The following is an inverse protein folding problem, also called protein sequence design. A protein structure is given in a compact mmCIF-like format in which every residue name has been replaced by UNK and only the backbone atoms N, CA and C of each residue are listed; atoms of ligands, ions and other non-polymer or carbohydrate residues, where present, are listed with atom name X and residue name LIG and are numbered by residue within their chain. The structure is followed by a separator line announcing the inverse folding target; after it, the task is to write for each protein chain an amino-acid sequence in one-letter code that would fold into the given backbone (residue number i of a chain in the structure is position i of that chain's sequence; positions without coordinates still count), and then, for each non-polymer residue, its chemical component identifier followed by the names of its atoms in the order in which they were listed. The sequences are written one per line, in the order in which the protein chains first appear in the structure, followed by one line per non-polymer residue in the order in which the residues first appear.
data_IF_184616010869
#
_entry.id   IF_184616010869
#
_cell.length_a   1.000
_cell.length_b   1.000
_cell.length_c   1.000
_cell.angle_alpha   90.00
_cell.angle_beta   90.00
_cell.angle_gamma   90.00
#
_symmetry.space_group_name_H-M   'P 1'
#
loop_
_entity.id
_entity.type
_entity.pdbx_description
1 polymer ?
#
# COMPACT_ATOMS: atom_id res chain seq x y z
N UNK A 1 21.85 1.87 2.15
CA UNK A 1 22.47 2.91 1.63
C UNK A 1 21.84 3.62 0.52
N UNK A 2 21.18 4.66 0.13
CA UNK A 2 20.43 5.07 -0.81
C UNK A 2 21.80 5.42 -2.02
N UNK A 3 21.54 4.31 -3.45
CA UNK A 3 22.05 4.33 -4.46
C UNK A 3 22.79 5.95 -5.05
N UNK A 4 23.77 6.84 -5.08
CA UNK A 4 24.70 7.73 -5.44
C UNK A 4 23.60 8.73 -6.82
N UNK A 5 23.03 7.59 -7.26
CA UNK A 5 22.30 8.10 -8.75
C UNK A 5 20.83 8.29 -8.39
N UNK A 6 20.46 8.33 -7.46
CA UNK A 6 18.77 8.70 -6.86
C UNK A 6 18.78 9.84 -6.33
N UNK A 7 18.07 10.78 -7.06
CA UNK A 7 17.62 12.18 -6.83
C UNK A 7 16.43 12.51 -5.59
N UNK A 8 16.88 13.19 -4.81
CA UNK A 8 15.47 13.16 -3.71
C UNK A 8 15.05 14.39 -3.58
N UNK A 9 14.10 14.79 -3.86
CA UNK A 9 14.14 16.83 -4.10
C UNK A 9 12.70 17.33 -3.82
N UNK A 10 12.26 18.24 -3.67
CA UNK A 10 11.22 18.64 -3.93
C UNK A 10 10.29 18.47 -2.84
N UNK A 11 10.65 17.90 -1.12
CA UNK A 11 9.96 17.57 -0.55
C UNK A 11 10.06 18.75 0.89
N UNK A 12 9.21 19.37 1.37
CA UNK A 12 9.54 19.92 2.42
C UNK A 12 9.35 18.94 3.88
N UNK A 13 9.82 19.32 5.06
CA UNK A 13 9.11 18.30 6.49
C UNK A 13 7.96 18.17 6.51
N UNK A 14 6.76 19.40 6.20
CA UNK A 14 5.57 18.98 6.28
C UNK A 14 4.80 17.81 5.05
N UNK A 15 5.84 18.44 3.37
CA UNK A 15 5.19 17.56 2.64
C UNK A 15 5.18 16.00 2.50
N UNK A 16 6.70 15.75 3.44
CA UNK A 16 6.70 14.32 4.25
C UNK A 16 5.73 13.68 5.01
N UNK A 17 5.38 14.79 6.17
CA UNK A 17 4.51 14.70 7.00
C UNK A 17 2.81 14.00 6.42
N UNK A 18 2.32 14.92 5.39
CA UNK A 18 1.42 14.74 4.61
C UNK A 18 1.61 13.48 4.49
N UNK A 19 2.76 13.31 3.09
CA UNK A 19 2.50 12.24 2.00
C UNK A 19 2.61 10.87 3.33
N UNK A 20 3.10 10.66 4.19
CA UNK A 20 3.23 9.33 5.20
C UNK A 20 1.85 9.39 5.86
N UNK A 21 1.23 10.50 6.46
CA UNK A 21 -0.10 10.55 6.85
C UNK A 21 -1.33 10.37 6.01
N UNK A 22 -0.73 10.22 4.91
CA UNK A 22 -2.17 9.77 3.46
C UNK A 22 -2.22 8.34 3.90
N UNK A 23 -1.82 7.40 4.11
CA UNK A 23 -1.19 6.44 3.85
C UNK A 23 -1.70 5.80 5.99
N UNK A 24 -2.33 6.54 6.39
CA UNK A 24 -2.51 6.05 7.56
C UNK A 24 -3.78 6.32 7.92
N UNK A 25 -4.67 5.11 8.40
CA UNK A 25 -6.26 4.84 8.78
C UNK A 25 -6.79 6.28 9.69
N UNK A 26 -7.56 7.16 8.73
CA UNK A 26 -8.12 8.11 9.14
C UNK A 26 -9.07 7.17 11.10
N UNK A 27 -9.11 7.52 12.03
CA UNK A 27 -10.21 7.02 12.55
C UNK A 27 -11.71 7.00 12.12
N UNK A 28 -12.51 5.91 12.45
CA UNK A 28 -13.76 5.42 11.57
C UNK A 28 -14.56 6.81 12.93
N UNK A 29 -15.03 7.99 12.82
CA UNK A 29 -16.06 8.32 13.49
C UNK A 29 -17.28 7.40 13.83
N UNK A 30 -17.87 6.45 13.45
CA UNK A 30 -18.98 5.57 13.90
C UNK A 30 -18.62 4.61 14.70
N UNK A 31 -16.87 4.34 14.95
CA UNK A 31 -16.51 3.65 15.48
C UNK A 31 -15.39 4.08 16.14
N UNK A 32 -15.65 4.55 17.62
CA UNK A 32 -14.68 4.92 18.36
C UNK A 32 -13.64 3.93 18.87
N UNK A 33 -14.48 2.41 18.96
CA UNK A 33 -13.70 1.10 19.80
C UNK A 33 -12.87 0.69 18.60
N UNK A 34 -12.77 0.91 17.47
CA UNK A 34 -12.30 0.47 16.25
C UNK A 34 -10.71 0.41 17.07
N UNK A 35 -10.13 -0.67 16.64
CA UNK A 35 -8.83 -0.83 17.18
C UNK A 35 -7.90 0.14 16.55
N UNK A 36 -6.97 0.94 17.15
CA UNK A 36 -5.70 2.32 16.55
C UNK A 36 -4.33 1.51 16.53
N UNK A 37 -3.41 2.05 15.54
CA UNK A 37 -2.26 2.19 15.56
C UNK A 37 -1.31 0.86 15.54
N UNK A 38 -0.64 0.00 15.97
CA UNK A 38 0.20 -1.46 16.34
C UNK A 38 1.15 -1.14 17.26
N UNK A 39 1.58 -2.33 18.08
CA UNK A 39 2.46 -2.11 18.83
C UNK A 39 3.54 -2.82 18.87
N UNK A 40 4.92 -2.51 19.23
CA UNK A 40 6.13 -2.99 18.85
C UNK A 40 6.34 -3.55 19.87
N UNK A 41 6.71 -4.70 20.51
CA UNK A 41 7.02 -5.12 21.93
C UNK A 41 8.34 -5.83 21.61
N UNK A 42 9.45 -5.71 22.48
CA UNK A 42 10.60 -5.65 22.81
C UNK A 42 10.90 -6.81 23.90
N UNK A 43 10.77 -8.51 23.68
CA UNK A 43 10.44 -9.04 25.43
C UNK A 43 12.06 -9.74 25.35
N UNK A 44 12.62 -10.03 26.40
CA UNK A 44 13.58 -11.06 26.61
C UNK A 44 13.04 -12.25 28.02
N UNK A 45 12.80 -13.15 27.53
CA UNK A 45 12.21 -14.50 27.96
C UNK A 45 10.63 -13.73 28.24
N UNK A 46 10.95 -13.78 30.10
CA UNK A 46 9.64 -13.68 30.62
C UNK A 46 8.87 -12.21 31.37
N UNK A 47 9.78 -10.68 30.35
CA UNK A 47 9.17 -10.03 30.26
C UNK A 47 9.38 -8.68 29.32
N UNK A 48 8.56 -8.12 28.52
CA UNK A 48 8.79 -6.65 28.31
C UNK A 48 9.93 -5.71 28.44
N UNK A 49 10.89 -5.47 27.95
CA UNK A 49 11.89 -4.82 28.34
C UNK A 49 11.22 -3.16 27.64
N UNK A 50 10.52 -3.13 26.23
CA UNK A 50 10.37 -1.85 25.31
C UNK A 50 8.70 -2.17 25.09
N UNK A 51 8.06 -1.34 24.98
CA UNK A 51 6.82 -0.45 24.50
C UNK A 51 6.51 0.18 23.54
N UNK A 52 6.51 -0.05 22.37
CA UNK A 52 6.00 1.27 21.30
C UNK A 52 4.74 1.25 20.86
N UNK A 53 4.06 1.97 21.13
CA UNK A 53 2.51 2.28 20.20
C UNK A 53 2.63 3.40 18.96
N UNK A 54 2.30 2.77 17.95
CA UNK A 54 2.78 3.49 16.87
C UNK A 54 1.89 4.43 16.59
N UNK A 55 1.14 5.29 17.80
CA UNK A 55 0.34 6.46 17.88
C UNK A 55 0.54 7.11 19.14
N UNK A 56 0.36 6.68 20.42
CA UNK A 56 0.82 6.99 21.42
C UNK A 56 2.06 7.35 22.15
N UNK A 57 2.98 6.30 21.51
CA UNK A 57 4.25 6.40 21.39
C UNK A 57 4.50 5.34 22.53
N UNK A 58 6.03 6.02 22.94
CA UNK A 58 6.60 4.75 24.27
C UNK A 58 5.54 4.75 25.48
N UNK A 59 5.00 3.27 25.34
CA UNK A 59 4.36 2.51 26.88
C UNK A 59 5.59 2.58 27.53
N UNK A 60 4.57 2.21 29.49
CA UNK A 60 5.52 1.08 30.00
C UNK A 60 5.38 -0.08 29.85
N UNK A 61 6.81 -0.71 29.87
CA UNK A 61 6.61 -1.81 29.54
C UNK A 61 6.16 -2.87 30.84
N UNK A 62 5.98 -2.39 32.02
CA UNK A 62 5.84 -3.22 33.01
C UNK A 62 4.38 -3.33 33.16
N UNK A 63 3.12 -2.17 32.76
CA UNK A 63 2.18 -2.71 32.57
C UNK A 63 1.27 -3.64 31.48
N UNK A 64 2.42 -4.16 30.99
CA UNK A 64 2.17 -5.75 29.39
C UNK A 64 2.63 -6.55 30.23
N UNK A 65 1.55 -7.61 30.72
CA UNK A 65 2.00 -9.10 31.14
C UNK A 65 2.26 -9.87 29.77
N UNK A 66 3.26 -10.77 30.82
CA UNK A 66 4.18 -11.70 29.62
C UNK A 66 4.77 -12.56 30.22
N UNK A 67 4.93 -13.88 29.44
CA UNK A 67 4.54 -13.91 28.06
C UNK A 67 2.94 -13.68 28.42
N UNK A 68 2.45 -13.74 27.01
CA UNK A 68 0.83 -13.70 26.90
C UNK A 68 0.42 -14.16 25.41
N UNK A 69 -0.45 -14.42 25.16
CA UNK A 69 -0.98 -14.48 23.44
C UNK A 69 -1.12 -12.95 22.98
N UNK A 70 -0.52 -12.57 21.84
CA UNK A 70 -0.28 -11.97 21.15
C UNK A 70 -2.16 -11.28 21.00
N UNK A 71 -3.14 -11.67 20.75
CA UNK A 71 -3.93 -11.85 20.42
C UNK A 71 -4.90 -11.01 21.52
N UNK A 72 -4.75 -11.51 23.05
CA UNK A 72 -5.56 -11.05 24.51
C UNK A 72 -4.78 -9.77 24.34
N UNK A 73 -2.97 -9.16 24.19
CA UNK A 73 -2.52 -7.77 24.30
C UNK A 73 -2.97 -7.14 23.53
N UNK A 74 -3.65 -7.82 22.32
CA UNK A 74 -4.11 -6.71 21.11
C UNK A 74 -5.28 -6.35 21.10
N UNK A 75 -5.94 -7.37 22.02
CA UNK A 75 -7.70 -6.58 22.42
C UNK A 75 -7.58 -5.80 23.58
N UNK A 76 -6.24 -6.03 24.29
CA UNK A 76 -6.50 -4.90 26.17
C UNK A 76 -6.10 -3.86 25.40
N UNK A 77 -4.89 -3.30 24.73
CA UNK A 77 -4.04 -2.68 24.20
C UNK A 77 -4.95 -2.19 22.89
N UNK A 78 -6.22 -2.03 22.63
CA UNK A 78 -7.00 -1.43 21.53
C UNK A 78 -5.92 -1.48 20.41
N UNK A 79 -4.98 -2.57 20.01
CA UNK A 79 -4.47 -1.75 18.09
C UNK A 79 -4.45 -3.21 17.15
N UNK A 80 -4.42 -2.76 16.11
CA UNK A 80 -4.49 -3.77 14.97
C UNK A 80 -3.55 -4.79 14.67
N UNK A 81 -2.02 -4.59 15.11
CA UNK A 81 -1.41 -5.20 14.79
C UNK A 81 -0.09 -5.32 15.90
N UNK A 82 0.18 -6.44 15.93
CA UNK A 82 1.54 -6.12 17.07
C UNK A 82 2.66 -6.96 16.43
N UNK A 83 3.76 -6.51 16.67
CA UNK A 83 5.32 -7.47 16.23
C UNK A 83 5.56 -7.61 18.21
N UNK A 84 6.00 -8.78 18.17
CA UNK A 84 7.06 -8.91 19.73
C UNK A 84 7.87 -9.57 19.35
N UNK A 85 9.37 -9.19 19.40
CA UNK A 85 10.38 -9.61 19.13
C UNK A 85 11.49 -10.10 20.16
N UNK A 86 12.43 -11.30 20.04
CA UNK A 86 13.25 -11.29 21.67
C UNK A 86 14.72 -10.17 21.46
N UNK A 87 14.51 -9.78 22.45
CA UNK A 87 15.95 -8.91 22.65
C UNK A 87 17.12 -9.61 22.11
N UNK A 88 17.75 -8.82 20.79
CA UNK A 88 18.68 -9.61 20.22
C UNK A 88 18.06 -9.73 18.43
N UNK A 89 16.66 -9.67 18.61
CA UNK A 89 16.09 -9.63 16.95
C UNK A 89 16.50 -8.58 15.98
N UNK A 90 16.35 -7.42 16.64
CA UNK A 90 16.46 -6.58 15.95
C UNK A 90 17.81 -6.28 15.19
N UNK A 91 19.20 -7.15 16.05
CA UNK A 91 20.59 -6.55 15.79
C UNK A 91 20.66 -7.83 15.24
N UNK A 92 20.16 -9.32 14.78
CA UNK A 92 20.37 -10.09 14.10
C UNK A 92 19.72 -9.93 12.80
N UNK A 93 18.33 -9.21 12.96
CA UNK A 93 18.04 -8.69 11.31
C UNK A 93 18.97 -7.93 10.34
N UNK A 94 19.82 -6.79 11.63
CA UNK A 94 20.18 -5.99 10.50
C UNK A 94 21.76 -6.16 10.02
N UNK A 95 21.99 -7.88 11.03
CA UNK A 95 23.29 -8.58 10.37
C UNK A 95 22.63 -9.56 9.30
N UNK A 96 22.29 -9.69 9.67
CA UNK A 96 21.71 -10.68 7.95
C UNK A 96 21.23 -9.63 6.92
N UNK A 97 20.89 -8.55 7.11
CA UNK A 97 20.57 -7.87 6.25
C UNK A 97 22.04 -6.96 5.75
N UNK A 98 23.14 -6.82 6.52
CA UNK A 98 24.08 -6.78 6.19
C UNK A 98 25.29 -7.27 5.29
N UNK A 99 24.98 -8.57 6.07
CA UNK A 99 25.82 -9.92 5.10
C UNK A 99 24.92 -10.33 3.64
N UNK A 100 23.93 -9.69 3.57
CA UNK A 100 23.48 -10.06 1.64
C UNK A 100 23.80 -8.33 1.29
N UNK A 101 23.04 -7.32 1.58
CA UNK A 101 23.36 -6.76 1.11
C UNK A 101 24.67 -5.87 0.70
N UNK A 102 24.74 -5.54 -1.14
CA UNK A 102 25.81 -5.13 -1.96
C UNK A 102 26.08 -4.03 -2.16
N UNK A 103 27.18 -3.22 -2.54
CA UNK A 103 27.67 -1.62 -3.09
C UNK A 103 26.59 -1.19 -4.04
N UNK A 104 26.39 -2.36 -5.26
CA UNK A 104 25.43 -2.23 -6.16
C UNK A 104 24.35 -2.36 -5.91
N UNK A 105 23.31 -2.81 -5.08
CA UNK A 105 22.31 -2.94 -5.15
C UNK A 105 21.77 -1.35 -4.94
N UNK A 106 20.28 -1.58 -5.93
CA UNK A 106 19.45 -0.67 -5.85
C UNK A 106 18.21 -0.76 -3.99
N UNK A 107 17.33 0.42 -4.63
CA UNK A 107 16.80 0.77 -3.06
C UNK A 107 15.81 -0.67 -2.97
N UNK A 108 15.22 -1.13 -3.97
CA UNK A 108 14.30 -2.10 -4.41
C UNK A 108 14.93 -3.53 -3.78
N UNK A 109 15.99 -3.77 -4.30
CA UNK A 109 16.70 -5.17 -3.71
C UNK A 109 17.03 -4.97 -2.20
N UNK A 110 17.69 -3.66 -1.80
CA UNK A 110 17.54 -3.73 -0.43
C UNK A 110 16.24 -4.48 0.50
N UNK A 111 15.53 -3.12 0.02
CA UNK A 111 13.99 -3.31 0.61
C UNK A 111 13.62 -5.08 0.93
N UNK A 112 13.71 -5.94 -0.46
CA UNK A 112 13.91 -6.88 -0.61
C UNK A 112 14.85 -7.92 0.66
N UNK A 113 15.68 -8.04 0.44
CA UNK A 113 16.80 -8.57 1.02
C UNK A 113 16.34 -7.91 2.70
N UNK A 114 15.79 -7.10 3.17
CA UNK A 114 15.43 -6.57 4.38
C UNK A 114 14.09 -7.58 4.69
N UNK A 115 13.04 -7.48 4.06
CA UNK A 115 11.89 -8.14 3.89
C UNK A 115 12.53 -9.56 4.50
N UNK A 116 12.99 -10.21 3.32
CA UNK A 116 13.32 -11.60 3.27
C UNK A 116 14.03 -11.85 4.88
N UNK A 117 15.40 -11.30 5.32
CA UNK A 117 15.60 -11.15 6.55
C UNK A 117 15.26 -11.29 7.85
N UNK A 118 13.82 -10.11 7.61
CA UNK A 118 13.22 -9.93 8.55
C UNK A 118 11.94 -11.13 8.46
N UNK A 119 11.25 -12.00 7.51
CA UNK A 119 10.81 -12.84 7.03
C UNK A 119 11.36 -14.43 8.06
N UNK A 120 12.42 -14.51 7.68
CA UNK A 120 13.52 -15.57 8.20
C UNK A 120 13.24 -15.77 9.70
N UNK A 121 13.29 -14.32 10.69
CA UNK A 121 12.93 -14.45 11.94
C UNK A 121 11.86 -14.59 12.25
N UNK A 122 10.58 -14.38 11.26
CA UNK A 122 9.23 -14.90 11.19
C UNK A 122 9.06 -16.02 11.40
N UNK A 123 9.71 -16.57 10.76
CA UNK A 123 9.88 -18.18 10.28
C UNK A 123 10.18 -19.03 11.51
N UNK A 124 11.57 -18.64 12.21
CA UNK A 124 11.97 -18.98 13.19
C UNK A 124 11.73 -18.67 14.17
N UNK A 125 10.78 -18.10 14.71
CA UNK A 125 9.91 -17.65 15.98
C UNK A 125 10.86 -16.05 16.30
N UNK A 126 11.55 -15.74 16.20
CA UNK A 126 12.08 -14.69 16.62
C UNK A 126 11.37 -13.46 16.77
N UNK A 127 10.75 -13.13 15.52
CA UNK A 127 9.81 -12.14 15.76
C UNK A 127 8.57 -13.08 15.50
N UNK A 128 7.30 -12.82 16.44
CA UNK A 128 6.20 -13.33 16.28
C UNK A 128 4.97 -12.10 16.15
N UNK A 129 4.23 -12.07 15.18
CA UNK A 129 3.30 -10.79 14.72
C UNK A 129 2.28 -11.60 14.98
N UNK A 130 0.79 -10.53 15.36
CA UNK A 130 -0.62 -10.71 15.26
C UNK A 130 -1.50 -9.13 14.78
N UNK A 131 -2.07 -9.60 13.43
CA UNK A 131 -2.49 -11.03 13.40
C UNK A 131 -2.00 -11.47 12.22
N UNK A 132 -1.23 -12.42 12.33
CA UNK A 132 -0.47 -13.72 11.70
C UNK A 132 -0.76 -13.70 9.99
N UNK A 133 -1.39 -12.39 9.27
CA UNK A 133 -1.29 -12.01 7.73
C UNK A 133 -0.16 -12.39 6.93
N UNK A 134 1.04 -12.18 7.47
CA UNK A 134 1.45 -12.44 7.02
C UNK A 134 2.32 -14.30 6.48
N UNK A 135 1.92 -14.62 7.35
CA UNK A 135 2.30 -16.02 7.56
C UNK A 135 2.19 -16.78 6.38
N UNK A 136 3.03 -17.48 5.30
CA UNK A 136 2.71 -18.36 4.06
C UNK A 136 2.80 -17.42 3.10
N UNK A 137 2.45 -16.06 3.25
CA UNK A 137 2.57 -15.11 1.73
C UNK A 137 3.98 -15.42 1.19
N UNK A 138 4.21 -15.51 0.13
CA UNK A 138 5.48 -15.47 -0.64
C UNK A 138 6.39 -14.44 -0.91
N UNK A 139 7.69 -14.17 -0.39
CA UNK A 139 8.11 -13.08 -0.82
C UNK A 139 8.27 -12.89 -2.23
N UNK A 140 8.01 -12.21 -3.41
CA UNK A 140 8.08 -11.43 -4.55
C UNK A 140 9.72 -11.35 -4.80
N UNK A 141 10.10 -11.99 -5.77
CA UNK A 141 10.89 -12.29 -6.19
C UNK A 141 10.93 -10.78 -7.20
N UNK A 142 12.70 -10.82 -7.26
CA UNK A 142 12.82 -9.64 -7.82
C UNK A 142 12.52 -9.42 -9.43
N UNK A 143 12.44 -10.33 -10.25
CA UNK A 143 11.32 -10.50 -11.87
C UNK A 143 10.70 -10.42 -11.40
N UNK A 144 9.73 -10.79 -10.55
CA UNK A 144 8.15 -11.09 -10.43
C UNK A 144 7.86 -9.61 -10.37
N UNK A 145 8.93 -8.50 -9.32
CA UNK A 145 8.47 -7.10 -8.70
C UNK A 145 8.57 -6.12 -10.13
N UNK A 146 10.30 -6.18 -10.69
CA UNK A 146 10.73 -5.91 -12.11
C UNK A 146 9.42 -5.94 -12.89
N UNK A 147 9.16 -7.26 -13.68
CA UNK A 147 7.85 -7.52 -13.94
C UNK A 147 6.78 -6.65 -13.65
N UNK A 148 6.42 -6.11 -12.26
CA UNK A 148 4.97 -5.60 -12.13
C UNK A 148 5.17 -4.17 -12.31
N UNK A 149 6.51 -3.77 -11.82
CA UNK A 149 6.60 -1.79 -12.13
C UNK A 149 6.94 -1.84 -13.62
N UNK A 150 7.34 -2.71 -14.77
CA UNK A 150 7.15 -2.39 -16.53
C UNK A 150 6.25 -2.86 -16.45
N UNK A 151 5.06 -3.33 -16.55
CA UNK A 151 3.60 -3.21 -16.46
C UNK A 151 3.01 -1.92 -16.17
N UNK A 152 3.62 -1.71 -15.08
CA UNK A 152 3.53 0.10 -14.84
C UNK A 152 3.96 1.55 -15.50
N UNK A 153 5.42 0.96 -15.07
CA UNK A 153 5.76 2.24 -15.30
C UNK A 153 7.22 2.15 -16.91
N UNK A 154 6.65 2.48 -17.63
CA UNK A 154 8.35 2.05 -18.46
C UNK A 154 9.70 3.05 -18.22
N UNK A 155 10.95 2.39 -18.74
CA UNK A 155 11.71 3.40 -18.40
C UNK A 155 11.78 4.80 -19.00
N UNK A 156 12.43 5.85 -18.43
CA UNK A 156 12.65 7.09 -18.71
C UNK A 156 10.87 7.75 -18.39
N UNK A 157 9.98 6.89 -17.92
CA UNK A 157 8.83 7.46 -17.74
C UNK A 157 8.31 7.96 -16.02
N UNK A 158 7.39 8.46 -15.52
CA UNK A 158 7.22 8.76 -14.37
C UNK A 158 5.93 8.29 -14.05
N UNK A 159 6.06 7.85 -12.56
CA UNK A 159 4.90 7.85 -12.00
C UNK A 159 4.25 8.64 -10.75
N UNK A 160 2.98 9.10 -10.93
CA UNK A 160 2.96 10.40 -10.27
C UNK A 160 1.31 9.96 -9.37
N UNK A 161 1.59 10.20 -7.81
CA UNK A 161 0.61 10.67 -6.87
C UNK A 161 0.23 11.79 -6.65
N UNK A 162 -1.10 12.62 -6.83
CA UNK A 162 -1.46 13.51 -6.36
C UNK A 162 -2.37 13.97 -5.61
N UNK A 163 -2.07 14.27 -4.52
CA UNK A 163 -3.53 14.27 -3.24
C UNK A 163 -3.82 15.93 -3.14
N UNK A 164 -4.88 16.20 -3.36
CA UNK A 164 -5.58 17.28 -3.03
C UNK A 164 -6.87 17.17 -1.40
N UNK A 165 -6.40 18.46 -1.44
CA UNK A 165 -7.35 19.25 -0.15
C UNK A 165 -8.19 20.31 -0.65
N UNK A 166 -9.54 20.07 -0.23
CA UNK A 166 -10.15 21.32 -1.09
C UNK A 166 -10.07 21.57 -2.54
N UNK A 167 -9.48 20.96 -3.42
CA UNK A 167 -8.94 20.61 -4.72
C UNK A 167 -7.69 21.57 -5.00
N UNK A 168 -6.95 22.30 -3.60
CA UNK A 168 -5.63 22.40 -3.80
C UNK A 168 -4.92 21.17 -3.92
N UNK A 169 -3.46 21.31 -4.06
CA UNK A 169 -1.99 20.09 -4.52
C UNK A 169 -1.81 20.53 -2.77
N UNK A 170 -2.28 19.60 -1.76
CA UNK A 170 -1.63 18.68 -0.47
C UNK A 170 -0.57 18.24 -0.38
N UNK A 171 -0.38 16.89 -1.33
CA UNK A 171 0.88 16.79 -1.95
C UNK A 171 1.09 15.91 -2.79
N UNK A 172 2.27 15.45 -3.33
CA UNK A 172 2.72 14.75 -4.16
C UNK A 172 3.73 14.31 -4.22
N UNK A 173 3.52 12.76 -5.21
CA UNK A 173 5.08 11.82 -5.17
C UNK A 173 4.75 11.52 -6.92
N UNK A 174 6.37 12.14 -7.61
CA UNK A 174 6.58 11.37 -8.43
C UNK A 174 7.71 10.66 -8.21
N UNK A 175 7.76 9.46 -9.11
CA UNK A 175 9.07 8.40 -8.95
C UNK A 175 8.97 8.41 -10.38
N UNK A 176 10.51 8.20 -11.03
CA UNK A 176 11.07 8.38 -12.15
C UNK A 176 11.95 7.06 -12.34
N UNK A 177 11.36 5.93 -13.77
CA UNK A 177 12.29 5.13 -13.71
C UNK A 177 13.26 5.60 -14.53
N UNK A 178 14.81 4.70 -14.42
CA UNK A 178 15.92 5.85 -15.18
C UNK A 178 16.17 4.72 -15.70
N UNK A 179 16.58 5.94 -17.39
CA UNK A 179 16.79 5.31 -18.57
C UNK A 179 17.68 4.19 -19.16
N UNK A 180 18.96 4.47 -18.11
CA UNK A 180 20.33 3.32 -18.29
C UNK A 180 20.52 2.50 -17.36
N UNK A 181 19.11 2.34 -16.39
CA UNK A 181 19.22 1.27 -15.48
C UNK A 181 17.74 1.13 -15.24
N UNK A 182 17.27 0.32 -16.19
CA UNK A 182 16.01 -0.20 -16.27
C UNK A 182 15.52 -0.27 -14.83
N UNK A 183 15.92 -1.21 -14.54
CA UNK A 183 15.80 -1.85 -12.99
C UNK A 183 15.75 -0.82 -11.89
N UNK A 184 15.50 1.03 -11.91
CA UNK A 184 15.96 1.44 -11.17
C UNK A 184 15.21 2.50 -11.13
N UNK A 185 15.04 3.19 -9.94
CA UNK A 185 14.21 4.72 -9.82
C UNK A 185 15.45 5.71 -9.74
N UNK A 186 15.21 6.97 -10.54
CA UNK A 186 16.56 7.73 -10.45
C UNK A 186 15.88 8.83 -9.72
N UNK A 187 14.69 9.68 -9.65
CA UNK A 187 13.90 10.32 -9.06
C UNK A 187 13.18 10.21 -8.32
N UNK A 188 13.23 10.66 -7.09
CA UNK A 188 11.97 10.89 -5.97
C UNK A 188 11.61 11.82 -5.72
N UNK A 189 11.00 12.70 -6.04
CA UNK A 189 10.34 14.13 -6.38
C UNK A 189 8.94 14.41 -5.46
N UNK A 190 8.86 15.45 -4.96
CA UNK A 190 7.89 16.28 -3.96
C UNK A 190 6.75 17.24 -4.55
N UNK A 191 6.22 17.95 -3.94
CA UNK A 191 4.89 18.77 -4.85
C UNK A 191 6.10 20.25 -4.91
N UNK A 192 6.84 20.59 -4.28
CA UNK A 192 7.07 21.62 -3.48
C UNK A 192 7.69 22.62 -5.21
N UNK A 193 8.23 22.28 -6.16
CA UNK A 193 8.62 22.59 -7.35
C UNK A 193 7.07 22.82 -8.49
N UNK A 194 6.49 21.83 -8.18
CA UNK A 194 5.38 21.23 -8.88
C UNK A 194 4.16 22.51 -8.51
N UNK A 195 4.40 22.68 -7.42
CA UNK A 195 2.80 24.13 -6.86
C UNK A 195 3.28 25.01 -7.48
N UNK A 196 4.44 25.66 -7.58
CA UNK A 196 5.42 26.84 -7.95
C UNK A 196 4.77 27.05 -9.55
N UNK A 197 4.94 25.69 -10.33
CA UNK A 197 4.52 25.58 -11.77
C UNK A 197 3.29 25.56 -12.33
N UNK A 198 2.41 25.15 -11.38
CA UNK A 198 0.54 24.83 -11.45
C UNK A 198 0.17 26.05 -11.16
N UNK A 199 0.85 27.10 -10.82
CA UNK A 199 -0.10 28.69 -11.12
C UNK A 199 -1.28 28.28 -10.72
N UNK A 200 -2.07 29.68 -10.62
CA UNK A 200 -3.31 29.60 -10.38
C UNK A 200 -4.20 28.51 -10.55
N UNK A 201 -5.01 27.54 -9.78
CA UNK A 201 -5.67 26.03 -9.61
C UNK A 201 -7.48 27.02 -10.11
N UNK A 202 -8.14 26.20 -10.04
CA UNK A 202 -9.32 26.62 -10.69
C UNK A 202 -10.33 26.20 -9.08
N UNK A 203 -9.61 25.37 -7.81
CA UNK A 203 -10.09 24.71 -7.25
C UNK A 203 -10.94 23.03 -7.26
N UNK A 204 -11.08 23.32 -8.42
CA UNK A 204 -11.23 21.69 -8.93
C UNK A 204 -10.18 20.56 -9.15
N UNK A 205 -9.92 19.79 -8.62
CA UNK A 205 -8.20 19.07 -9.24
C UNK A 205 -9.45 18.30 -10.27
N UNK A 206 -10.09 17.82 -10.53
CA UNK A 206 -11.06 17.24 -11.53
C UNK A 206 -10.66 18.07 -12.80
N UNK A 207 -10.01 19.39 -13.33
CA UNK A 207 -9.56 19.78 -14.22
C UNK A 207 -8.01 20.14 -13.97
N UNK A 208 -7.80 20.75 -12.79
CA UNK A 208 -6.30 21.18 -12.64
C UNK A 208 -5.39 20.23 -12.84
N UNK A 209 -5.75 18.87 -12.62
CA UNK A 209 -4.87 17.49 -12.85
C UNK A 209 -3.80 17.31 -14.15
N UNK A 210 -4.34 18.57 -15.09
CA UNK A 210 -3.56 18.49 -16.42
C UNK A 210 -2.69 19.67 -16.24
N UNK A 211 -2.75 20.41 -15.68
CA UNK A 211 -1.58 21.23 -15.04
C UNK A 211 -0.50 20.81 -14.55
N UNK A 212 -0.63 20.02 -13.47
CA UNK A 212 0.06 19.11 -13.01
C UNK A 212 0.92 17.99 -13.55
N UNK A 213 0.20 17.35 -14.49
CA UNK A 213 0.64 16.49 -15.32
C UNK A 213 1.82 16.77 -16.18
N UNK A 214 1.52 18.02 -16.43
CA UNK A 214 2.24 18.49 -17.59
C UNK A 214 3.54 19.40 -17.25
N UNK A 215 3.33 19.97 -15.45
CA UNK A 215 4.17 20.33 -14.91
C UNK A 215 5.55 19.19 -14.77
N UNK A 216 4.74 17.86 -14.55
CA UNK A 216 5.54 16.84 -14.29
C UNK A 216 6.18 16.40 -15.23
N UNK A 217 5.48 16.52 -16.56
CA UNK A 217 6.19 16.35 -18.04
C UNK A 217 7.68 17.30 -18.09
N UNK A 218 7.48 18.63 -17.74
CA UNK A 218 8.56 19.43 -17.71
C UNK A 218 9.65 18.94 -17.08
N UNK A 219 9.18 18.95 -15.64
CA UNK A 219 10.40 18.53 -14.94
C UNK A 219 11.01 17.29 -15.14
N UNK A 220 10.19 16.54 -14.87
CA UNK A 220 10.62 14.63 -14.82
C UNK A 220 10.78 13.92 -15.59
N UNK A 221 9.72 13.85 -16.94
CA UNK A 221 9.47 13.19 -18.29
C UNK A 221 8.07 12.83 -18.09
N UNK A 222 7.92 12.16 -18.87
CA UNK A 222 6.48 11.72 -19.68
C UNK A 222 5.63 10.71 -18.80
N UNK A 223 4.52 11.08 -18.56
CA UNK A 223 3.52 10.48 -17.18
C UNK A 223 3.14 9.14 -17.69
N UNK A 224 3.90 8.11 -17.09
CA UNK A 224 3.24 6.52 -17.56
C UNK A 224 1.62 6.27 -16.93
N UNK A 225 1.60 6.68 -15.21
CA UNK A 225 0.28 6.57 -14.62
C UNK A 225 0.50 7.90 -13.88
N UNK A 226 -0.57 8.60 -13.54
CA UNK A 226 -1.07 9.71 -12.72
C UNK A 226 -2.24 9.22 -11.98
N UNK A 227 -2.22 9.33 -10.46
CA UNK A 227 -3.28 9.37 -9.67
C UNK A 227 -3.36 10.38 -8.51
N UNK A 228 -5.03 10.98 -9.26
CA UNK A 228 -5.45 12.41 -8.45
C UNK A 228 -6.33 12.08 -7.86
N UNK A 229 -6.70 12.59 -6.39
CA UNK A 229 -7.75 12.19 -5.62
C UNK A 229 -7.58 13.56 -4.75
N UNK A 230 -9.32 13.61 -4.20
CA UNK A 230 -8.73 14.12 -2.80
C UNK A 230 -8.19 12.97 -1.47
N UNK A 231 -7.65 13.40 -0.46
CA UNK A 231 -7.10 13.47 0.63
C UNK A 231 -7.97 12.33 1.44
N UNK A 232 -8.95 12.42 1.36
CA UNK A 232 -10.20 11.81 2.05
C UNK A 232 -10.50 10.66 1.19
N UNK A 233 -11.12 10.67 0.02
CA UNK A 233 -11.19 9.67 -0.57
C UNK A 233 -9.85 8.58 -1.15
N UNK A 234 -9.06 9.00 -1.18
CA UNK A 234 -7.58 8.15 -1.34
C UNK A 234 -7.52 7.45 0.10
N UNK A 235 -7.90 8.07 1.21
CA UNK A 235 -7.55 7.66 2.22
C UNK A 235 -8.69 6.53 2.89
N UNK A 236 -9.97 6.78 2.64
CA UNK A 236 -11.14 5.85 2.12
C UNK A 236 -10.48 4.33 1.31
N UNK A 237 -10.42 4.48 0.31
CA UNK A 237 -9.88 3.78 -0.95
C UNK A 237 -8.83 3.03 -0.33
N UNK A 238 -7.50 3.30 0.10
CA UNK A 238 -6.70 2.53 0.70
C UNK A 238 -6.69 1.99 2.24
N UNK A 239 -8.15 2.11 3.16
CA UNK A 239 -8.02 1.94 4.35
C UNK A 239 -9.30 0.50 4.06
N UNK A 240 -10.42 1.16 3.52
CA UNK A 240 -11.44 0.68 4.12
C UNK A 240 -12.36 0.02 2.09
N UNK A 241 -11.58 -0.12 1.33
CA UNK A 241 -12.93 -0.34 -0.26
C UNK A 241 -13.00 -1.46 0.17
N UNK A 242 -14.44 -1.55 -0.15
CA UNK A 242 -14.72 -2.99 -1.00
C UNK A 242 -14.65 -3.31 -2.08
N UNK A 243 -14.84 -4.62 -2.33
CA UNK A 243 -14.42 -4.98 -3.80
C UNK A 243 -15.97 -4.11 -4.66
N UNK A 244 -15.20 -2.68 -5.93
CA UNK A 244 -16.15 -2.14 -6.91
C UNK A 244 -15.91 -1.03 -6.53
N UNK A 245 -15.23 -0.23 -5.24
CA UNK A 245 -14.88 0.91 -4.82
C UNK A 245 -14.33 1.86 -5.87
N UNK A 246 -13.09 1.15 -5.52
CA UNK A 246 -12.14 1.95 -7.05
C UNK A 246 -12.42 2.04 -7.87
N UNK A 247 -13.30 1.36 -8.88
CA UNK A 247 -14.18 1.80 -10.05
C UNK A 247 -14.79 2.44 -9.85
N UNK A 248 -15.90 2.67 -9.14
CA UNK A 248 -16.99 3.27 -8.90
C UNK A 248 -16.27 4.99 -8.76
N UNK A 249 -15.01 5.14 -8.00
CA UNK A 249 -14.28 6.35 -7.74
C UNK A 249 -14.09 7.04 -8.52
N UNK A 250 -13.67 5.95 -9.99
CA UNK A 250 -12.92 6.43 -11.33
C UNK A 250 -14.05 6.51 -12.01
N UNK A 251 -15.32 5.96 -12.02
CA UNK A 251 -16.20 6.24 -12.85
C UNK A 251 -17.07 8.00 -12.11
N UNK A 252 -16.77 8.05 -10.95
CA UNK A 252 -17.21 9.42 -10.53
C UNK A 252 -16.49 10.33 -10.65
N UNK A 253 -15.53 9.86 -11.05
CA UNK A 253 -13.76 11.08 -10.95
C UNK A 253 -13.64 11.49 -9.93
N UNK A 254 -13.95 10.99 -8.48
CA UNK A 254 -13.86 10.78 -7.09
C UNK A 254 -11.91 10.91 -7.60
N UNK A 255 -11.61 9.76 -8.40
CA UNK A 255 -10.25 9.57 -8.42
C UNK A 255 -10.09 9.47 -10.27
N UNK A 256 -8.92 10.26 -10.77
CA UNK A 256 -8.93 10.48 -12.38
C UNK A 256 -7.53 9.87 -12.15
N UNK A 257 -7.19 9.20 -12.87
CA UNK A 257 -6.39 8.20 -13.64
C UNK A 257 -5.52 8.93 -14.75
N UNK A 258 -4.65 9.62 -15.01
CA UNK A 258 -4.24 10.18 -16.22
C UNK A 258 -2.98 10.07 -16.27
N UNK A 259 -2.19 9.67 -17.21
CA UNK A 259 -2.71 8.66 -18.48
C UNK A 259 -3.05 7.70 -17.43
N UNK A 260 -4.38 7.01 -17.78
CA UNK A 260 -4.53 5.75 -17.65
C UNK A 260 -3.98 4.30 -18.12
N UNK A 261 -2.92 3.43 -17.97
CA UNK A 261 -2.34 2.42 -18.48
C UNK A 261 -3.37 1.64 -18.77
N UNK A 262 -3.03 0.76 -19.88
CA UNK A 262 -4.38 -0.53 -20.31
C UNK A 262 -4.24 -1.66 -19.78
N UNK A 263 -3.09 -1.45 -18.78
CA UNK A 263 -2.88 -3.04 -17.85
C UNK A 263 -3.75 -2.44 -16.50
N UNK A 264 -3.93 -1.22 -16.22
CA UNK A 264 -5.13 -0.86 -14.76
C UNK A 264 -6.52 -0.68 -15.85
N UNK A 265 -6.64 -1.01 -16.73
CA UNK A 265 -8.63 -0.99 -16.98
C UNK A 265 -8.89 -2.36 -16.92
N UNK A 266 -7.94 -3.52 -16.72
CA UNK A 266 -8.53 -5.18 -16.97
C UNK A 266 -8.79 -4.86 -14.65
N UNK A 267 -7.99 -4.67 -14.12
CA UNK A 267 -8.05 -4.47 -12.96
C UNK A 267 -9.11 -3.92 -12.30
N UNK A 268 -9.53 -2.81 -12.89
CA UNK A 268 -10.98 -1.53 -12.28
C UNK A 268 -12.25 -2.13 -12.77
N UNK A 269 -11.84 -2.96 -14.07
CA UNK A 269 -12.92 -3.49 -14.82
C UNK A 269 -13.51 -4.87 -13.94
N UNK A 270 -12.62 -5.52 -13.58
CA UNK A 270 -12.56 -6.70 -12.73
C UNK A 270 -13.29 -6.29 -11.22
N UNK A 271 -12.58 -5.19 -10.48
CA UNK A 271 -13.15 -4.47 -9.76
C UNK A 271 -14.97 -4.13 -9.60
N UNK A 272 -14.88 -3.50 -10.59
CA UNK A 272 -15.83 -3.23 -11.08
C UNK A 272 -17.00 -4.24 -11.10
N UNK A 273 -16.88 -5.52 -11.59
CA UNK A 273 -17.65 -6.85 -12.03
C UNK A 273 -18.32 -7.20 -10.81
N UNK A 274 -17.03 -7.40 -9.27
CA UNK A 274 -17.39 -7.68 -8.08
C UNK A 274 -17.93 -7.36 -7.04
N UNK A 275 -18.00 -5.87 -7.89
CA UNK A 275 -18.99 -4.54 -6.79
C UNK A 275 -20.88 -4.89 -7.30
N UNK A 276 -20.62 -4.99 -8.62
CA UNK A 276 -21.85 -5.43 -9.41
C UNK A 276 -22.06 -7.00 -8.99
N UNK A 277 -21.75 -8.20 -8.70
CA UNK A 277 -21.91 -9.13 -8.13
C UNK A 277 -22.40 -9.02 -6.86
N UNK A 278 -21.36 -8.28 -6.17
CA UNK A 278 -21.75 -8.46 -4.39
C UNK A 278 -23.47 -7.62 -3.92
N UNK A 279 -23.78 -6.31 -5.40
CA UNK A 279 -25.18 -5.93 -5.09
C UNK A 279 -25.60 -6.81 -5.65
N UNK A 280 -25.55 -7.39 -6.30
CA UNK A 280 -26.82 -8.58 -6.89
C UNK A 280 -27.12 -9.47 -5.82
N UNK A 281 -26.07 -10.34 -5.51
CA UNK A 281 -26.07 -10.75 -4.27
C UNK A 281 -26.64 -10.37 -2.97
N UNK A 282 -26.09 -9.02 -2.66
CA UNK A 282 -27.25 -8.45 -1.44
C UNK A 282 -28.64 -8.21 -1.77
N UNK A 283 -28.89 -7.56 -2.87
CA UNK A 283 -30.18 -7.96 -3.60
C UNK A 283 -31.13 -9.07 -3.45
N UNK A 284 -30.67 -10.02 -3.88
CA UNK A 284 -30.61 -11.41 -3.95
C UNK A 284 -30.86 -11.88 -2.65
N UNK A 285 -30.54 -11.95 -2.04
CA UNK A 285 -30.70 -12.26 -0.47
C UNK A 285 -31.93 -11.17 0.22
N UNK A 286 -31.98 -10.24 -0.16
CA UNK A 286 -33.45 -9.52 0.50
C UNK A 286 -34.82 -9.89 -0.24
N UNK A 287 -34.47 -10.65 -1.02
CA UNK A 287 -35.82 -10.75 -1.99
C UNK A 287 -35.81 -12.31 -1.75
N UNK A 288 -34.88 -12.70 -1.48
CA UNK A 288 -34.68 -14.70 -1.61
C UNK A 288 -34.99 -15.62 -0.08
N UNK A 289 -36.12 -15.19 0.82
CA UNK A 289 -36.31 -16.09 2.18
C UNK A 289 -36.29 -17.54 1.95
N UNK A 290 -36.51 -18.36 0.70
CA UNK A 290 -36.94 -19.18 0.47
C UNK A 290 -35.83 -20.61 -0.54
N UNK A 291 -34.95 -19.30 -0.77
CA UNK A 291 -33.07 -20.05 -0.87
C UNK A 291 -32.93 -20.35 -2.42
N UNK A 292 -34.25 -20.21 -3.46
CA UNK A 292 -34.06 -20.56 -4.95
C UNK A 292 -33.02 -19.72 -5.38
N UNK A 293 -32.49 -18.68 -5.31
CA UNK A 293 -31.66 -17.58 -6.06
C UNK A 293 -30.35 -18.14 -6.01
N UNK A 294 -29.92 -19.02 -4.76
CA UNK A 294 -28.28 -19.66 -4.49
C UNK A 294 -27.94 -20.43 -6.03
N UNK A 295 -28.44 -21.42 -6.42
CA UNK A 295 -27.92 -22.38 -7.42
C UNK A 295 -27.81 -21.34 -9.04
N UNK A 296 -28.29 -20.38 -8.70
CA UNK A 296 -28.37 -19.50 -10.10
C UNK A 296 -26.84 -18.82 -10.23
N UNK A 297 -26.88 -18.10 -8.91
CA UNK A 297 -25.74 -17.53 -8.41
C UNK A 297 -24.40 -18.16 -8.33
N UNK A 298 -24.57 -19.53 -7.99
CA UNK A 298 -23.31 -20.53 -8.30
C UNK A 298 -22.74 -21.08 -9.74
N UNK A 299 -24.36 -20.71 -10.73
CA UNK A 299 -24.04 -20.89 -12.11
C UNK A 299 -22.75 -19.62 -13.02
N UNK A 300 -23.43 -18.58 -12.55
CA UNK A 300 -22.63 -17.65 -13.06
C UNK A 300 -21.60 -17.56 -12.56
N UNK A 301 -20.96 -17.94 -11.47
CA UNK A 301 -19.62 -17.91 -10.53
C UNK A 301 -18.95 -18.39 -11.37
N UNK A 302 -19.38 -19.72 -12.02
CA UNK A 302 -18.75 -20.23 -12.94
C UNK A 302 -18.53 -20.00 -14.76
N UNK A 303 -19.64 -19.12 -14.62
CA UNK A 303 -19.39 -18.66 -15.99
C UNK A 303 -18.61 -17.50 -15.97
N UNK A 304 -18.12 -16.62 -15.20
CA UNK A 304 -16.31 -15.44 -15.02
C UNK A 304 -15.54 -16.92 -15.35
N UNK A 305 -14.92 -15.74 -16.82
CA UNK A 305 -13.79 -16.77 -17.34
C UNK A 305 -12.75 -16.80 -16.48
N UNK A 306 -12.19 -17.81 -16.24
CA UNK A 306 -10.72 -18.15 -15.43
C UNK A 306 -10.03 -17.27 -16.36
N UNK A 307 -9.67 -15.92 -15.91
CA UNK A 307 -8.54 -14.99 -17.12
C UNK A 307 -7.37 -15.39 -16.92
N UNK A 308 -6.60 -15.57 -17.97
CA UNK A 308 -5.00 -16.56 -17.72
C UNK A 308 -4.34 -15.27 -17.01
N UNK A 309 -3.70 -16.13 -16.00
CA UNK A 309 -2.53 -15.13 -14.92
C UNK A 309 -2.47 -14.03 -15.93
N UNK A 310 -2.05 -13.06 -15.13
CA UNK A 310 -1.81 -11.77 -15.81
C UNK A 310 -0.73 -11.48 -15.86
N UNK A 311 0.12 -12.20 -16.94
CA UNK A 311 1.93 -11.60 -16.97
C UNK A 311 2.51 -12.78 -16.64
N UNK A 312 2.56 -14.63 -16.70
CA UNK A 312 2.82 -15.57 -16.42
C UNK A 312 3.44 -15.30 -15.00
N UNK A 313 3.10 -14.90 -14.05
CA UNK A 313 3.05 -15.34 -12.82
C UNK A 313 3.11 -16.77 -12.63
N UNK A 314 4.74 -17.27 -11.64
CA UNK A 314 4.64 -18.67 -11.26
C UNK A 314 3.37 -18.43 -10.06
N UNK A 315 3.06 -19.61 -10.58
CA UNK A 315 1.74 -20.83 -9.44
C UNK A 315 1.79 -19.93 -8.44
N UNK A 316 1.37 -18.73 -7.33
CA UNK A 316 1.35 -18.97 -6.18
C UNK A 316 1.73 -17.26 -5.86
N UNK A 317 1.81 -16.69 -6.66
CA UNK A 317 1.94 -14.70 -6.76
C UNK A 317 0.66 -14.24 -7.14
N UNK A 318 0.04 -13.34 -6.37
CA UNK A 318 -1.16 -12.06 -6.98
C UNK A 318 -0.86 -11.28 -6.04
N UNK A 319 -0.34 -10.24 -6.91
CA UNK A 319 0.55 -8.64 -6.34
C UNK A 319 -1.13 -8.04 -5.47
N UNK A 320 -2.43 -8.60 -6.20
CA UNK A 320 -3.33 -7.64 -5.53
C UNK A 320 -4.12 -8.66 -4.10
N UNK A 321 -3.60 -10.13 -4.38
CA UNK A 321 -3.99 -10.69 -3.43
C UNK A 321 -3.00 -10.25 -1.94
N UNK A 322 -2.34 -10.40 -2.18
CA UNK A 322 -1.12 -9.37 -1.06
C UNK A 322 -1.14 -8.57 -0.62
N UNK A 323 -1.94 -7.35 -1.58
CA UNK A 323 -2.12 -5.93 -0.69
C UNK A 323 -3.62 -6.01 -0.35
N UNK A 324 -4.44 -7.12 -0.94
CA UNK A 324 -5.91 -7.15 -0.23
C UNK A 324 -5.46 -7.99 1.23
N UNK A 325 -4.48 -8.99 1.71
CA UNK A 325 -4.18 -9.81 2.95
C UNK A 325 -3.58 -8.34 3.98
N UNK A 326 -3.04 -7.58 2.98
CA UNK A 326 -1.93 -6.72 4.44
C UNK A 326 -3.27 -5.32 4.32
N UNK A 327 -4.27 -5.09 3.36
CA UNK A 327 -5.28 -3.91 3.73
C UNK A 327 -6.50 -4.50 4.56
N UNK A 328 -6.63 -5.98 4.06
CA UNK A 328 -8.11 -6.06 4.46
C UNK A 328 -8.11 -6.51 5.73
N UNK A 329 -9.23 -6.24 6.48
CA UNK A 329 -9.55 -7.28 8.05
C UNK A 329 -9.25 -8.39 7.78
#
# INVERSE_FOLDING_TARGET
MLTPDVRFEGFSPTDWSRLLSSFRVAPDPEDPERPRGGLVLVHDGGRVRKALHTRDGRLDPHTIAWPRDLADVGAEQNVRFIWAMHSGALEELMERFGARVRRGDDVLTQALLLFGAFRELIDEGAITSWPRKLKGVPIPTRAVVDRAIDAVVQPGRTMLLALYEEGELWTALVVRRAVAHPARFDVIAGPMALRREMGFTSGDFRRDYRHLVSAVEAFYGPVSIGLHAEVATFRALITAAEAGDWARAVALRDVVLAPMPLVLGVPLGVDAGRGAAMLAARAARQIDPLGIVQPMLRLMGRALPELPPIGGASPGFNPLELLRRLLGR
#
